data_IF_968467020872
#
_entry.id   IF_968467020872
#
_cell.length_a   1.000
_cell.length_b   1.000
_cell.length_c   1.000
_cell.angle_alpha   90.00
_cell.angle_beta   90.00
_cell.angle_gamma   90.00
#
_symmetry.space_group_name_H-M   'P 1'
#
loop_
_entity.id
_entity.type
_entity.pdbx_description
1 polymer ?
#
# COMPACT_ATOMS: atom_id res chain seq x y z
N UNK A 1 0.77 -7.16 25.32
CA UNK A 1 0.67 -7.54 24.06
C UNK A 1 -0.97 -7.38 23.78
N UNK A 2 -1.38 -6.38 23.06
CA UNK A 2 -2.21 -5.81 22.38
C UNK A 2 -3.42 -6.65 21.60
N UNK A 3 -4.07 -7.64 21.95
CA UNK A 3 -5.16 -8.10 21.25
C UNK A 3 -6.23 -7.38 20.64
N UNK A 4 -6.35 -6.84 19.41
CA UNK A 4 -7.34 -6.15 19.22
C UNK A 4 -8.99 -6.12 19.17
N UNK A 5 -9.08 -7.50 19.66
CA UNK A 5 -10.62 -8.09 19.79
C UNK A 5 -11.40 -8.46 18.46
N UNK A 6 -10.93 -7.25 17.65
CA UNK A 6 -11.93 -7.05 16.20
C UNK A 6 -10.79 -7.10 15.37
N UNK A 7 -10.79 -7.92 14.96
CA UNK A 7 -9.85 -8.85 13.74
C UNK A 7 -10.98 -8.43 11.99
N UNK A 8 -11.55 -7.44 12.20
CA UNK A 8 -12.53 -6.52 10.99
C UNK A 8 -11.79 -6.10 10.29
N UNK A 9 -11.80 -6.08 8.68
CA UNK A 9 -11.07 -5.15 7.93
C UNK A 9 -9.47 -6.24 7.15
N UNK A 10 -8.47 -5.50 6.72
CA UNK A 10 -7.51 -5.55 5.84
C UNK A 10 -6.16 -5.27 6.83
N UNK A 11 -5.13 -6.35 6.32
CA UNK A 11 -3.69 -5.53 5.89
C UNK A 11 -3.37 -5.41 4.71
N UNK A 12 -2.88 -4.04 4.49
CA UNK A 12 -2.44 -3.83 3.26
C UNK A 12 -0.62 -3.71 3.07
N UNK A 13 -0.51 -4.85 2.15
CA UNK A 13 1.52 -3.98 1.93
C UNK A 13 1.73 -4.08 0.53
N UNK A 14 2.52 -3.30 0.18
CA UNK A 14 3.06 -2.49 -0.61
C UNK A 14 4.25 -3.13 -1.04
N UNK A 15 4.93 -3.45 -2.04
CA UNK A 15 6.16 -4.21 -2.04
C UNK A 15 6.93 -3.07 -3.28
N UNK A 16 8.21 -2.90 -3.35
CA UNK A 16 9.71 -2.60 -4.03
C UNK A 16 9.18 -2.63 -5.61
N UNK A 17 8.88 -4.17 -6.05
CA UNK A 17 8.62 -4.54 -7.14
C UNK A 17 7.25 -3.94 -7.44
N UNK A 18 6.18 -3.06 -6.87
CA UNK A 18 5.14 -2.77 -7.55
C UNK A 18 4.11 -3.64 -7.48
N UNK A 19 4.27 -4.81 -6.35
CA UNK A 19 2.80 -5.43 -6.41
C UNK A 19 2.20 -4.84 -5.06
N UNK A 20 1.16 -5.44 -4.69
CA UNK A 20 0.50 -5.05 -3.39
C UNK A 20 -0.76 -6.13 -2.97
N UNK A 21 -0.28 -6.52 -1.56
CA UNK A 21 -1.36 -7.91 -1.15
C UNK A 21 -1.99 -6.79 0.02
N UNK A 22 -3.24 -7.08 -0.49
CA UNK A 22 -4.51 -7.18 0.83
C UNK A 22 -4.85 -8.44 1.59
N UNK A 23 -4.37 -8.81 2.91
CA UNK A 23 -4.09 -9.55 3.53
C UNK A 23 -5.68 -8.99 4.74
N UNK A 24 -6.63 -10.46 4.68
CA UNK A 24 -7.75 -10.40 5.98
C UNK A 24 -7.12 -10.20 7.22
N UNK A 25 -7.64 -9.20 8.15
CA UNK A 25 -6.80 -9.28 9.73
C UNK A 25 -7.27 -10.11 10.40
N UNK A 26 -7.91 -11.33 10.18
CA UNK A 26 -8.65 -12.43 10.63
C UNK A 26 -7.48 -13.24 10.56
N UNK A 27 -6.74 -13.45 9.64
CA UNK A 27 -5.45 -14.28 8.82
C UNK A 27 -4.37 -14.14 10.27
N UNK A 28 -4.17 -13.04 10.88
CA UNK A 28 -3.39 -12.12 12.14
C UNK A 28 -3.88 -13.21 13.35
N UNK A 29 -5.01 -13.35 13.51
CA UNK A 29 -5.62 -13.91 14.60
C UNK A 29 -5.00 -15.30 15.37
N UNK A 30 -4.39 -15.04 16.87
CA UNK A 30 -3.62 -15.73 17.19
C UNK A 30 -4.91 -16.74 18.41
N UNK A 31 -4.86 -17.78 18.34
CA UNK A 31 -5.42 -18.70 18.89
C UNK A 31 -5.26 -18.73 20.43
N UNK A 32 -4.12 -18.60 20.97
CA UNK A 32 -3.06 -18.58 22.21
C UNK A 32 -2.66 -17.67 21.94
N UNK A 33 -2.47 -16.99 23.29
CA UNK A 33 -1.45 -16.25 23.66
C UNK A 33 0.29 -16.41 24.25
N UNK A 34 0.28 -17.34 23.66
CA UNK A 34 1.65 -18.15 24.26
C UNK A 34 2.29 -18.37 22.69
N UNK A 35 1.85 -17.94 21.34
CA UNK A 35 2.22 -18.28 20.23
C UNK A 35 2.85 -16.67 19.48
N UNK A 36 3.80 -16.71 19.43
CA UNK A 36 4.40 -15.32 18.25
C UNK A 36 3.79 -15.75 16.93
N UNK A 37 3.58 -14.85 16.43
CA UNK A 37 3.42 -14.36 15.03
C UNK A 37 4.49 -14.33 14.38
N UNK A 38 4.96 -15.74 13.53
CA UNK A 38 5.66 -15.38 12.74
C UNK A 38 5.49 -15.25 10.91
N UNK A 39 6.07 -14.64 10.35
CA UNK A 39 5.24 -14.22 8.63
C UNK A 39 4.55 -13.59 8.44
N UNK A 40 4.43 -12.27 8.34
CA UNK A 40 3.06 -11.12 8.77
C UNK A 40 2.99 -10.97 6.68
N UNK A 41 3.81 -10.91 6.36
CA UNK A 41 3.61 -10.63 4.72
C UNK A 41 4.95 -11.54 4.10
N UNK A 42 4.90 -11.49 2.72
CA UNK A 42 6.30 -12.02 1.99
C UNK A 42 7.33 -11.40 1.64
N UNK A 43 8.43 -12.28 1.84
CA UNK A 43 10.06 -11.54 2.10
C UNK A 43 10.45 -12.01 0.48
N UNK A 44 9.34 -12.27 -0.27
CA UNK A 44 10.11 -12.29 -1.71
C UNK A 44 10.64 -10.66 -2.60
N UNK A 45 10.20 -9.52 -1.57
CA UNK A 45 10.51 -8.07 -2.00
C UNK A 45 10.38 -7.04 -0.87
N UNK A 46 11.15 -6.62 -0.37
CA UNK A 46 11.35 -5.60 0.39
C UNK A 46 9.41 -4.69 0.60
N UNK A 47 9.56 -4.55 1.77
CA UNK A 47 8.03 -3.76 2.10
C UNK A 47 8.44 -2.43 2.08
N UNK A 48 7.25 -1.84 1.49
CA UNK A 48 7.47 -0.27 1.53
C UNK A 48 6.76 0.34 2.32
N UNK A 49 5.36 -0.20 2.64
CA UNK A 49 4.23 0.12 3.31
C UNK A 49 3.90 -0.65 3.44
N UNK A 50 3.10 -0.38 4.77
CA UNK A 50 1.70 -1.33 5.52
C UNK A 50 0.63 -0.52 5.95
N UNK A 51 -0.42 -0.67 5.54
CA UNK A 51 -1.93 -0.15 6.06
C UNK A 51 -2.46 -0.64 6.29
N UNK A 52 -3.32 -0.25 7.94
CA UNK A 52 -4.10 -1.30 8.72
C UNK A 52 -5.50 -0.43 7.98
N UNK A 53 -6.67 -1.18 7.27
CA UNK A 53 -7.55 -0.46 7.14
C UNK A 53 -9.14 -1.24 7.55
N UNK A 54 -10.22 -0.37 7.67
CA UNK A 54 -11.40 -1.00 8.54
C UNK A 54 -12.58 -1.37 7.42
N UNK A 55 -12.61 -0.35 5.92
CA UNK A 55 -12.76 0.13 5.18
C UNK A 55 -12.26 0.25 3.93
N UNK A 56 -12.91 0.17 2.77
CA UNK A 56 -12.12 0.05 1.46
C UNK A 56 -11.98 1.90 1.46
N UNK A 57 -10.95 2.42 1.20
CA UNK A 57 -10.27 3.95 0.64
C UNK A 57 -10.22 3.60 -0.52
N UNK A 58 -9.57 5.17 -1.48
CA UNK A 58 -8.56 5.48 -2.58
C UNK A 58 -7.48 5.46 -1.53
N UNK A 59 -6.15 5.16 -2.70
CA UNK A 59 -4.68 4.49 -1.86
C UNK A 59 -4.19 5.54 -3.17
N UNK A 60 -2.69 6.31 -3.16
CA UNK A 60 -1.74 7.11 -3.90
C UNK A 60 -0.81 5.99 -3.66
N UNK A 61 -0.43 5.76 -4.81
CA UNK A 61 1.01 4.85 -4.53
C UNK A 61 2.18 6.06 -5.73
N UNK A 62 3.42 5.85 -4.89
CA UNK A 62 4.48 6.72 -5.61
C UNK A 62 5.40 6.02 -6.06
N UNK A 63 6.11 6.13 -7.11
CA UNK A 63 7.52 5.42 -7.49
C UNK A 63 8.77 6.42 -7.08
N UNK A 64 9.60 5.68 -7.77
CA UNK A 64 11.26 6.20 -7.62
C UNK A 64 10.99 7.48 -8.64
N UNK A 65 10.38 6.40 -9.99
CA UNK A 65 9.97 7.19 -11.12
C UNK A 65 9.29 8.29 -10.69
N UNK A 66 8.36 9.52 -10.74
CA UNK A 66 7.95 10.44 -10.42
C UNK A 66 6.34 10.54 -11.05
N UNK A 67 6.04 9.24 -10.69
CA UNK A 67 5.01 8.55 -11.50
C UNK A 67 3.98 8.52 -9.96
N UNK A 68 2.84 8.92 -9.86
CA UNK A 68 2.01 8.96 -8.67
C UNK A 68 0.67 7.50 -9.37
N UNK A 69 0.00 6.62 -9.05
CA UNK A 69 -1.33 6.38 -9.51
C UNK A 69 -2.30 6.12 -8.20
N UNK A 70 -3.28 6.24 -8.09
CA UNK A 70 -4.49 6.67 -7.18
C UNK A 70 -5.43 5.36 -7.72
N UNK A 71 -5.72 4.41 -6.50
CA UNK A 71 -7.11 3.41 -7.21
C UNK A 71 -7.33 3.13 -5.93
N UNK A 72 -8.82 2.55 -5.97
CA UNK A 72 -9.49 2.18 -4.80
C UNK A 72 -9.52 0.95 -4.17
N UNK A 73 -8.92 0.61 -2.91
CA UNK A 73 -8.72 -0.80 -2.54
C UNK A 73 -9.61 -2.03 -2.19
N UNK A 74 -11.05 -1.97 -2.97
CA UNK A 74 -11.77 -2.55 -4.13
C UNK A 74 -11.23 -3.62 -4.92
N UNK A 75 -10.65 -2.79 -5.75
CA UNK A 75 -10.03 -3.18 -6.78
C UNK A 75 -9.10 -4.36 -6.28
N UNK A 76 -8.08 -4.28 -5.25
CA UNK A 76 -7.53 -5.52 -4.52
C UNK A 76 -8.43 -6.65 -3.86
N UNK A 77 -8.43 -8.26 -4.46
CA UNK A 77 -8.87 -9.15 -3.96
C UNK A 77 -7.97 -9.77 -3.01
N UNK A 78 -9.34 -9.70 -1.58
CA UNK A 78 -8.39 -9.58 0.05
C UNK A 78 -7.91 -11.53 -0.47
N UNK A 79 -6.99 -11.82 0.61
CA UNK A 79 -6.11 -12.98 0.59
C UNK A 79 -6.64 -13.21 1.78
N UNK A 80 -6.53 -14.50 2.39
CA UNK A 80 -6.54 -15.32 3.55
C UNK A 80 -4.77 -15.61 4.27
N UNK A 81 -3.62 -16.05 2.69
CA UNK A 81 -2.79 -15.86 3.23
C UNK A 81 -1.60 -15.02 3.25
N UNK A 82 -0.87 -14.74 4.30
CA UNK A 82 -0.10 -13.89 5.04
C UNK A 82 0.99 -13.19 4.11
N UNK A 83 1.64 -14.67 3.55
CA UNK A 83 2.91 -15.12 2.92
C UNK A 83 2.08 -15.03 1.24
N UNK A 84 1.15 -14.03 1.14
CA UNK A 84 0.72 -13.62 -0.69
C UNK A 84 2.13 -12.58 -1.11
N UNK A 85 2.75 -13.17 -2.30
CA UNK A 85 2.87 -12.10 -2.73
C UNK A 85 2.19 -10.86 -3.50
N UNK A 86 0.63 -10.74 -3.37
CA UNK A 86 -0.28 -9.94 -3.72
C UNK A 86 -0.44 -10.19 -5.36
N UNK A 87 -0.86 -8.69 -5.68
CA UNK A 87 -1.18 -8.23 -7.24
C UNK A 87 -0.42 -7.61 -7.94
N UNK A 88 0.25 -7.41 -8.89
CA UNK A 88 0.67 -6.03 -9.29
C UNK A 88 -0.13 -4.99 -9.70
N UNK A 89 -0.13 -3.59 -8.85
CA UNK A 89 -0.66 -2.19 -8.69
C UNK A 89 0.33 -1.24 -9.84
N UNK A 90 1.27 -1.22 -9.32
CA UNK A 90 2.13 -0.46 -10.24
C UNK A 90 3.05 -0.84 -11.37
N UNK A 91 3.39 -0.40 -12.66
CA UNK A 91 3.64 -1.23 -13.80
C UNK A 91 5.37 -0.48 -13.62
N UNK A 92 6.39 -0.93 -13.24
CA UNK A 92 7.49 -0.02 -13.06
C UNK A 92 8.37 -0.50 -14.37
N UNK A 93 9.62 0.52 -14.81
CA UNK A 93 10.57 0.06 -15.74
C UNK A 93 11.81 -0.63 -14.78
N UNK A 94 12.95 -1.76 -15.32
CA UNK A 94 13.52 -2.45 -14.20
C UNK A 94 14.38 -1.25 -12.99
N UNK A 95 14.28 -0.22 -13.46
CA UNK A 95 15.53 1.03 -12.69
C UNK A 95 14.74 1.48 -11.62
N UNK A 96 13.39 1.06 -11.80
CA UNK A 96 12.48 2.43 -11.06
C UNK A 96 11.57 1.06 -9.66
N UNK A 97 11.45 1.52 -9.18
CA UNK A 97 10.64 1.02 -7.74
C UNK A 97 9.64 1.58 -7.00
N UNK A 98 9.00 1.01 -6.72
CA UNK A 98 7.60 1.25 -5.62
C UNK A 98 8.60 2.29 -4.56
N UNK A 99 8.14 3.65 -3.85
CA UNK A 99 9.00 4.39 -2.75
C UNK A 99 7.72 4.03 -1.43
N UNK A 100 6.32 4.70 -1.71
CA UNK A 100 5.53 4.67 -0.58
C UNK A 100 4.09 4.51 -1.53
N UNK A 101 3.23 4.21 -0.24
CA UNK A 101 1.81 4.21 -0.81
C UNK A 101 0.51 5.22 0.79
N UNK A 102 0.35 5.98 0.50
CA UNK A 102 -0.72 6.22 1.24
C UNK A 102 -2.10 6.41 1.41
N UNK A 103 -3.00 6.97 2.44
CA UNK A 103 -4.71 7.44 1.91
C UNK A 103 -4.57 8.60 0.81
N UNK A 104 -5.42 8.43 -0.35
CA UNK A 104 -5.53 9.65 -1.24
C UNK A 104 -5.52 11.12 -0.50
N UNK A 105 -6.65 11.02 0.68
CA UNK A 105 -6.69 12.23 1.46
C UNK A 105 -5.21 12.89 2.38
N UNK A 106 -4.47 12.53 2.33
CA UNK A 106 -3.17 12.61 2.80
C UNK A 106 -2.43 12.78 2.03
N UNK A 107 -2.37 12.82 0.69
CA UNK A 107 -1.77 13.33 -0.56
C UNK A 107 -2.05 15.02 -0.66
N UNK A 108 -0.93 15.79 -1.39
CA UNK A 108 -1.16 17.05 -1.68
C UNK A 108 -1.72 17.36 -2.66
N UNK A 109 -2.38 16.60 -3.79
CA UNK A 109 -2.28 16.29 -5.11
C UNK A 109 -3.56 17.07 -5.13
N UNK A 110 -4.02 18.36 -5.63
CA UNK A 110 -4.75 18.66 -6.07
C UNK A 110 -5.91 18.25 -6.98
N UNK A 111 -5.84 17.48 -7.90
CA UNK A 111 -6.22 16.60 -8.98
C UNK A 111 -6.23 15.22 -9.01
N UNK A 112 -6.77 14.41 -7.80
CA UNK A 112 -6.31 13.04 -8.07
C UNK A 112 -7.13 12.23 -8.71
N UNK A 113 -7.98 12.97 -9.56
CA UNK A 113 -8.77 12.16 -10.73
C UNK A 113 -7.77 12.12 -11.98
N UNK A 114 -7.08 12.81 -12.02
CA UNK A 114 -5.59 12.66 -12.97
C UNK A 114 -4.49 11.55 -12.73
N UNK A 115 -4.69 10.68 -11.36
CA UNK A 115 -4.00 10.06 -11.39
C UNK A 115 -4.46 8.02 -11.10
N UNK A 116 -6.10 8.69 -11.32
CA UNK A 116 -6.87 7.69 -10.84
C UNK A 116 -7.06 6.53 -11.66
N UNK A 117 -6.60 5.53 -11.74
CA UNK A 117 -6.93 3.79 -12.18
C UNK A 117 -7.89 3.02 -12.07
N UNK A 118 -8.89 2.97 -13.16
CA UNK A 118 -10.33 1.99 -13.15
C UNK A 118 -9.70 0.66 -13.11
N UNK A 119 -8.18 0.25 -13.04
CA UNK A 119 -7.92 -0.88 -13.19
C UNK A 119 -6.62 -1.46 -12.78
N UNK A 120 -5.97 -2.69 -12.57
CA UNK A 120 -4.67 -2.85 -12.25
C UNK A 120 -4.17 -4.17 -12.57
N UNK A 121 -2.88 -3.82 -13.12
CA UNK A 121 -2.41 -3.17 -12.61
C UNK A 121 -1.88 -2.20 -13.88
N UNK A 122 -1.25 -0.68 -13.56
CA UNK A 122 -1.33 0.68 -14.32
C UNK A 122 -0.28 1.13 -14.19
N UNK A 123 0.40 2.19 -15.17
CA UNK A 123 1.89 2.41 -14.79
C UNK A 123 2.24 3.65 -13.90
N UNK A 124 0.62 4.45 -13.92
CA UNK A 124 0.39 6.00 -13.65
C UNK A 124 1.14 6.98 -14.06
N UNK A 125 0.48 8.10 -14.06
CA UNK A 125 0.61 9.26 -14.60
C UNK A 125 1.72 10.14 -13.73
N UNK A 126 2.53 10.65 -14.69
CA UNK A 126 3.51 11.35 -14.07
C UNK A 126 3.44 12.49 -13.17
N UNK A 127 4.06 12.99 -12.08
CA UNK A 127 3.71 13.49 -11.12
C UNK A 127 4.14 15.43 -11.81
N UNK A 128 3.01 15.64 -11.65
CA UNK A 128 3.26 17.61 -11.73
C UNK A 128 3.94 18.37 -10.75
N UNK A 129 4.79 19.12 -11.49
CA UNK A 129 5.07 20.01 -9.74
C UNK A 129 4.21 21.16 -8.94
N UNK A 130 3.06 20.96 -10.00
CA UNK A 130 2.48 21.59 -8.60
C UNK A 130 1.49 20.67 -7.72
N UNK A 131 1.69 19.25 -8.13
CA UNK A 131 1.44 17.96 -7.05
C UNK A 131 2.05 17.58 -6.41
N UNK A 132 3.51 17.96 -6.68
CA UNK A 132 4.81 17.52 -5.41
C UNK A 132 4.74 18.19 -4.83
N UNK A 133 5.10 17.52 -3.33
CA UNK A 133 4.85 18.18 -1.67
C UNK A 133 6.72 18.67 -2.14
N UNK A 134 6.63 19.96 -2.21
CA UNK A 134 8.31 20.66 -2.31
C UNK A 134 8.15 21.33 -0.47
N UNK A 135 7.39 20.52 0.30
CA UNK A 135 7.36 20.44 2.61
C UNK A 135 8.24 19.19 2.24
N UNK A 136 9.92 19.42 2.14
CA UNK A 136 10.54 18.70 2.86
C UNK A 136 10.45 19.30 4.41
N UNK A 137 9.89 17.67 4.95
CA UNK A 137 10.04 17.75 6.25
C UNK A 137 11.36 17.75 6.99
N UNK A 138 11.62 19.02 7.46
CA UNK A 138 13.51 19.48 7.72
C UNK A 138 12.62 18.91 9.21
N UNK A 139 12.96 17.56 9.83
CA UNK A 139 12.83 17.33 11.18
C UNK A 139 14.35 17.94 11.76
N UNK A 140 13.87 19.01 12.68
CA UNK A 140 14.93 19.88 13.81
C UNK A 140 14.07 19.51 14.95
N UNK A 141 14.96 19.24 15.53
CA UNK A 141 15.00 19.17 17.25
C UNK A 141 14.73 17.95 17.81
#
# INVERSE_FOLDING_TARGET
MVLPGDYRGWMLFFFENGKAAKVELSAYRTTSNRRKLTGAYSDKSPLRTALCLREDCELAVYSTEPRVLVFSTALLGSKTTRATQGVAVLTLKKKFTLDYACPAEATGIANLARYRARSLPAVGALLKAEDSDEKQISLMD
#
